data_IF_953490068413
#
_entry.id   IF_953490068413
#
_cell.length_a   1.000
_cell.length_b   1.000
_cell.length_c   1.000
_cell.angle_alpha   90.00
_cell.angle_beta   90.00
_cell.angle_gamma   90.00
#
_symmetry.space_group_name_H-M   'P 1'
#
loop_
_entity.id
_entity.type
_entity.pdbx_description
1 polymer ?
#
# COMPACT_ATOMS: atom_id res chain seq x y z
N UNK A 1 9.92 -3.18 -13.07
CA UNK A 1 9.53 -2.57 -14.06
C UNK A 1 9.63 -2.90 -15.59
N UNK A 2 8.96 -3.49 -16.25
CA UNK A 2 9.17 -3.92 -17.62
C UNK A 2 9.21 -3.00 -18.54
N UNK A 3 8.30 -2.03 -18.39
CA UNK A 3 8.08 -0.67 -18.84
C UNK A 3 8.55 0.61 -18.95
N UNK A 4 9.12 0.85 -17.62
CA UNK A 4 9.69 2.21 -16.58
C UNK A 4 8.89 2.74 -16.81
N UNK A 5 7.46 2.01 -16.61
CA UNK A 5 6.51 3.26 -15.93
C UNK A 5 6.08 2.88 -14.35
N UNK A 6 5.80 4.06 -13.95
CA UNK A 6 5.28 4.10 -12.34
C UNK A 6 3.55 3.45 -12.43
N UNK A 7 3.98 2.88 -11.15
CA UNK A 7 2.38 2.08 -11.07
C UNK A 7 2.14 2.63 -9.64
N UNK A 8 0.95 3.05 -9.31
CA UNK A 8 0.27 3.52 -8.10
C UNK A 8 -0.85 2.76 -8.03
N UNK A 9 -1.16 2.39 -7.16
CA UNK A 9 -2.53 1.19 -6.68
C UNK A 9 -3.46 2.27 -6.00
N UNK A 10 -4.77 1.73 -6.26
CA UNK A 10 -6.26 2.58 -5.58
C UNK A 10 -7.16 1.83 -5.66
N UNK A 11 -8.31 1.93 -4.55
CA UNK A 11 -7.94 2.84 -3.08
C UNK A 11 -8.03 2.51 -2.46
N UNK A 12 -6.78 2.37 -1.32
CA UNK A 12 -6.40 1.27 -0.21
C UNK A 12 -7.52 2.11 0.71
N UNK A 13 -7.84 1.01 1.86
CA UNK A 13 -9.02 1.21 2.67
C UNK A 13 -8.77 0.51 3.68
N UNK A 14 -8.89 2.00 5.28
CA UNK A 14 -9.36 0.57 6.69
C UNK A 14 -10.28 0.08 6.19
N UNK A 15 -11.71 0.49 6.13
CA UNK A 15 -13.11 0.40 6.48
C UNK A 15 -12.95 -0.93 4.87
N UNK A 16 -12.62 -1.11 4.57
CA UNK A 16 -12.77 -1.93 3.09
C UNK A 16 -11.43 -2.53 2.51
N UNK A 17 -10.56 -3.34 3.57
CA UNK A 17 -9.62 -4.16 3.36
C UNK A 17 -10.57 -5.36 1.98
N UNK A 18 -9.42 -4.99 1.04
CA UNK A 18 -9.69 -6.38 0.00
C UNK A 18 -9.25 -7.62 0.55
N UNK A 19 -10.15 -8.46 0.27
CA UNK A 19 -10.36 -9.54 0.60
C UNK A 19 -9.16 -10.89 1.10
N UNK A 20 -8.32 -10.38 -0.13
CA UNK A 20 -6.82 -11.31 -0.33
C UNK A 20 -6.46 -11.10 0.55
N UNK A 21 -6.29 -9.75 1.70
CA UNK A 21 -5.62 -9.63 2.63
C UNK A 21 -6.36 -9.46 4.36
N UNK A 22 -5.68 -9.70 5.13
CA UNK A 22 -6.39 -9.60 6.65
C UNK A 22 -6.19 -8.55 7.35
N UNK A 23 -5.47 -8.00 6.48
CA UNK A 23 -5.47 -6.22 7.12
C UNK A 23 -4.98 -5.47 6.46
N UNK A 24 -5.53 -4.11 6.36
CA UNK A 24 -4.38 -2.83 5.79
C UNK A 24 -3.23 -3.05 5.70
N UNK A 25 -2.75 -3.38 6.56
CA UNK A 25 -1.33 -3.16 6.56
C UNK A 25 -0.44 -4.56 5.82
N UNK A 26 -1.13 -5.56 5.69
CA UNK A 26 -0.94 -6.82 4.79
C UNK A 26 -0.78 -6.48 3.54
N UNK A 27 -2.23 -5.98 3.62
CA UNK A 27 -2.39 -5.15 2.15
C UNK A 27 -1.26 -3.73 1.16
N UNK A 28 -1.20 -3.31 2.14
CA UNK A 28 0.13 -1.85 1.95
C UNK A 28 1.42 -2.74 2.13
N UNK A 29 1.63 -3.84 2.75
CA UNK A 29 3.39 -4.56 2.75
C UNK A 29 3.52 -5.44 1.59
N UNK A 30 1.98 -5.95 1.04
CA UNK A 30 2.56 -7.18 -0.58
C UNK A 30 2.40 -5.67 -1.38
N UNK A 31 1.63 -4.53 -1.11
CA UNK A 31 1.89 -3.79 -2.81
C UNK A 31 3.24 -2.63 -2.94
N UNK A 32 3.68 -2.73 -1.23
CA UNK A 32 5.32 -2.22 -1.44
C UNK A 32 6.76 -3.16 -1.56
N UNK A 33 6.19 -4.70 -1.80
CA UNK A 33 6.79 -5.52 -2.19
C UNK A 33 6.65 -5.99 -3.45
N UNK A 34 5.38 -5.75 -3.68
CA UNK A 34 5.19 -5.75 -5.36
C UNK A 34 5.97 -4.48 -6.05
N UNK A 35 6.46 -3.70 -5.84
CA UNK A 35 7.21 -2.42 -5.92
C UNK A 35 6.01 -1.59 -6.44
N UNK A 36 5.03 -1.44 -6.11
CA UNK A 36 4.36 -0.13 -6.60
C UNK A 36 4.90 1.44 -6.31
N UNK A 37 4.65 1.86 -6.97
CA UNK A 37 5.79 3.52 -6.86
C UNK A 37 5.41 4.45 -5.47
N UNK A 38 3.93 4.14 -5.49
CA UNK A 38 2.79 4.79 -4.38
C UNK A 38 1.47 4.17 -4.60
N UNK A 39 0.92 4.54 -3.69
CA UNK A 39 -0.58 4.00 -3.52
C UNK A 39 -1.86 5.10 -3.10
N UNK A 40 -2.47 5.45 -3.37
CA UNK A 40 -3.88 6.90 -3.49
C UNK A 40 -4.86 5.19 -2.16
N UNK A 41 -4.87 5.86 -1.30
CA UNK A 41 -5.63 5.95 0.14
C UNK A 41 -6.50 7.13 0.76
N UNK A 42 -7.90 6.82 0.92
CA UNK A 42 -8.85 7.53 2.20
C UNK A 42 -8.07 7.97 2.93
N UNK A 43 -6.86 7.22 3.59
CA UNK A 43 -6.00 7.16 4.92
C UNK A 43 -5.03 7.09 4.86
N UNK A 44 -4.52 8.10 4.54
CA UNK A 44 -2.94 8.50 4.57
C UNK A 44 -2.28 8.14 5.70
N UNK A 45 -2.95 8.79 6.69
CA UNK A 45 -1.81 8.25 8.13
C UNK A 45 -1.32 6.80 8.71
N UNK A 46 -2.59 5.95 8.14
CA UNK A 46 -2.34 4.09 8.13
C UNK A 46 -1.12 4.28 7.49
N UNK A 47 -1.10 4.84 5.99
CA UNK A 47 0.56 4.57 5.36
C UNK A 47 1.60 4.93 5.94
N UNK A 48 1.17 6.43 6.34
CA UNK A 48 2.58 6.65 6.76
C UNK A 48 2.97 6.22 7.49
N UNK A 49 2.60 5.80 8.76
CA UNK A 49 2.59 5.29 10.41
C UNK A 49 3.31 3.86 9.99
N UNK A 50 2.81 3.09 8.85
CA UNK A 50 3.07 1.88 8.56
C UNK A 50 4.84 2.19 7.96
N UNK A 51 4.84 3.06 6.88
CA UNK A 51 5.95 2.75 6.25
C UNK A 51 7.42 3.57 7.11
N UNK A 52 6.78 4.30 8.18
CA UNK A 52 7.95 5.10 8.77
C UNK A 52 8.33 3.97 10.06
N UNK A 53 7.82 3.34 10.29
CA UNK A 53 7.76 2.22 11.54
C UNK A 53 8.73 1.49 10.66
N UNK A 54 8.52 0.79 9.31
CA UNK A 54 9.51 -0.26 8.43
C UNK A 54 10.92 0.60 8.30
N UNK A 55 10.99 1.79 8.30
CA UNK A 55 12.26 2.32 7.61
C UNK A 55 13.57 1.77 8.89
N UNK A 56 14.60 1.01 8.55
CA UNK A 56 15.88 0.99 9.30
C UNK A 56 16.58 1.73 10.16
#
# INVERSE_FOLDING_TARGET
>A
MQYGLSVHAWTIRDDAVHMAYKSVQSEILALHEAGVAGLFTDFPDTAVRLLEASKP
#
